data_IF_507772201598
#
_entry.id   IF_507772201598
#
_cell.length_a   1.000
_cell.length_b   1.000
_cell.length_c   1.000
_cell.angle_alpha   90.00
_cell.angle_beta   90.00
_cell.angle_gamma   90.00
#
_symmetry.space_group_name_H-M   'P 1'
#
loop_
_entity.id
_entity.type
_entity.pdbx_description
1 polymer ?
#
# COMPACT_ATOMS: atom_id res chain seq x y z
N UNK A 1 5.69 -24.48 8.18
CA UNK A 1 6.69 -23.01 7.76
C UNK A 1 7.28 -23.25 6.75
N UNK A 2 7.39 -23.10 4.95
CA UNK A 2 7.88 -23.42 4.32
C UNK A 2 9.17 -22.48 4.30
N UNK A 3 10.48 -23.09 4.03
CA UNK A 3 11.89 -22.80 3.64
C UNK A 3 12.54 -23.44 2.93
N UNK A 4 12.96 -22.68 1.56
CA UNK A 4 13.69 -23.27 0.35
C UNK A 4 15.06 -23.04 1.20
N UNK A 5 16.31 -24.14 1.05
CA UNK A 5 17.27 -23.94 1.76
C UNK A 5 18.10 -25.44 0.91
N UNK A 6 19.22 -25.58 0.55
CA UNK A 6 19.51 -26.62 -0.18
C UNK A 6 20.51 -27.05 1.28
N UNK A 7 20.77 -26.76 2.53
CA UNK A 7 21.00 -27.27 3.66
C UNK A 7 20.76 -26.39 4.40
N UNK A 8 20.67 -27.45 5.76
CA UNK A 8 19.87 -26.86 7.26
C UNK A 8 21.18 -25.89 7.57
N UNK A 9 21.23 -24.58 7.75
CA UNK A 9 21.96 -23.94 8.90
C UNK A 9 21.76 -23.79 10.16
N UNK A 10 22.64 -23.48 11.21
CA UNK A 10 22.59 -23.43 12.55
C UNK A 10 21.25 -22.47 13.29
N UNK A 11 21.36 -21.55 12.10
CA UNK A 11 20.34 -20.25 12.42
C UNK A 11 18.81 -20.68 11.90
N UNK A 12 19.12 -21.60 10.98
CA UNK A 12 17.86 -22.33 10.33
C UNK A 12 17.09 -23.27 11.65
N UNK A 13 18.04 -24.36 12.12
CA UNK A 13 17.92 -24.93 12.88
C UNK A 13 17.17 -24.81 14.09
N UNK A 14 17.48 -23.51 15.15
CA UNK A 14 17.10 -22.93 16.12
C UNK A 14 15.66 -22.25 15.63
N UNK A 15 16.09 -21.42 14.70
CA UNK A 15 14.73 -20.74 14.73
C UNK A 15 13.38 -21.68 14.29
N UNK A 16 13.56 -23.17 13.67
CA UNK A 16 12.58 -24.34 13.32
C UNK A 16 12.15 -24.88 14.85
N UNK A 17 13.16 -24.62 15.43
CA UNK A 17 13.01 -25.60 17.44
C UNK A 17 12.22 -24.48 17.71
N UNK A 18 12.50 -22.87 18.30
CA UNK A 18 11.81 -22.18 18.55
C UNK A 18 10.45 -22.09 18.62
N UNK A 19 10.13 -22.37 16.74
CA UNK A 19 8.99 -22.18 16.37
C UNK A 19 7.98 -23.65 16.49
N UNK A 20 8.53 -24.71 16.43
CA UNK A 20 7.89 -25.82 17.17
C UNK A 20 7.65 -25.73 18.99
N UNK A 21 8.90 -25.28 19.27
CA UNK A 21 8.91 -25.19 20.79
C UNK A 21 7.41 -24.14 21.26
N UNK A 22 7.09 -23.04 20.51
CA UNK A 22 5.87 -22.34 20.63
C UNK A 22 4.55 -22.50 20.36
N UNK A 23 4.54 -23.08 19.37
CA UNK A 23 3.34 -24.30 18.51
C UNK A 23 2.49 -24.77 19.72
N UNK A 24 3.98 -26.32 19.99
CA UNK A 24 3.72 -27.14 21.35
C UNK A 24 2.58 -26.32 22.12
N UNK A 25 2.98 -24.92 22.93
CA UNK A 25 2.59 -24.56 24.19
C UNK A 25 1.50 -23.85 23.85
N UNK A 26 1.24 -23.22 22.50
CA UNK A 26 -0.08 -22.96 21.90
C UNK A 26 -0.96 -23.26 21.71
N UNK A 27 -0.60 -25.07 21.28
CA UNK A 27 -1.65 -25.71 20.82
C UNK A 27 -1.98 -26.99 21.71
N UNK A 28 -1.42 -26.97 23.25
CA UNK A 28 -1.68 -27.54 24.41
C UNK A 28 -1.88 -26.60 25.39
N UNK A 29 -2.16 -25.29 25.38
CA UNK A 29 -3.13 -24.10 25.90
C UNK A 29 -4.42 -24.03 24.99
N UNK A 30 -4.70 -23.99 23.63
CA UNK A 30 -5.54 -24.00 22.95
C UNK A 30 -6.48 -24.83 23.27
N UNK A 31 -5.83 -26.56 23.62
CA UNK A 31 -6.99 -27.36 23.85
C UNK A 31 -6.90 -27.46 25.22
N UNK A 32 -6.47 -27.16 26.37
CA UNK A 32 -6.55 -27.29 27.42
C UNK A 32 -8.14 -26.23 28.13
N UNK A 33 -8.53 -24.75 27.06
CA UNK A 33 -8.92 -23.69 27.22
C UNK A 33 -9.95 -23.97 25.90
N UNK A 34 -10.36 -25.51 25.19
CA UNK A 34 -11.66 -25.10 24.05
C UNK A 34 -10.87 -24.14 22.73
N UNK A 35 -9.87 -23.81 22.85
CA UNK A 35 -9.70 -22.18 22.28
C UNK A 35 -9.33 -22.62 20.32
N UNK A 36 -10.53 -23.36 19.66
CA UNK A 36 -10.19 -23.13 18.09
C UNK A 36 -9.61 -22.04 17.50
N UNK A 37 -8.11 -21.81 17.07
CA UNK A 37 -7.34 -20.85 15.89
C UNK A 37 -8.17 -20.52 15.44
N UNK A 38 -8.41 -18.97 15.48
CA UNK A 38 -9.65 -17.69 13.86
C UNK A 38 -8.46 -16.96 13.39
N UNK A 39 -8.55 -16.35 12.62
CA UNK A 39 -7.66 -15.25 11.86
C UNK A 39 -8.32 -14.59 12.30
N UNK A 40 -7.42 -13.40 12.74
CA UNK A 40 -8.00 -12.00 13.30
C UNK A 40 -8.73 -11.17 12.10
N UNK A 41 -9.87 -10.76 12.22
CA UNK A 41 -10.33 -9.69 11.62
C UNK A 41 -10.10 -8.46 11.93
N UNK A 42 -8.89 -7.67 11.23
CA UNK A 42 -8.84 -6.15 11.99
C UNK A 42 -9.03 -4.92 10.54
N UNK A 43 -10.21 -4.68 10.66
CA UNK A 43 -10.87 -3.66 10.03
C UNK A 43 -9.87 -2.68 9.79
N UNK A 44 -9.21 -1.97 8.84
CA UNK A 44 -8.25 -1.07 8.52
C UNK A 44 -8.74 0.10 8.92
N UNK A 45 -8.42 1.04 10.10
CA UNK A 45 -9.11 2.05 10.57
C UNK A 45 -8.56 3.30 9.94
N UNK A 46 -9.65 3.21 8.69
CA UNK A 46 -8.76 4.93 7.64
C UNK A 46 -8.68 6.45 8.73
N UNK A 47 -7.19 6.45 9.21
CA UNK A 47 -7.01 7.35 10.06
C UNK A 47 -7.79 8.85 9.14
N UNK A 48 -8.41 8.56 8.11
CA UNK A 48 -8.61 9.66 7.25
C UNK A 48 -10.31 10.17 7.55
N UNK A 49 -10.96 9.02 7.85
CA UNK A 49 -12.61 9.53 8.23
C UNK A 49 -13.15 10.04 9.77
N UNK A 50 -11.33 10.12 10.57
CA UNK A 50 -10.93 11.04 11.93
C UNK A 50 -11.22 12.34 11.35
N UNK A 51 -10.40 12.59 10.45
CA UNK A 51 -9.68 14.02 9.93
C UNK A 51 -9.56 14.76 8.67
N UNK A 52 -11.08 13.95 8.02
CA UNK A 52 -11.52 14.72 6.68
C UNK A 52 -13.31 15.00 7.03
N UNK A 53 -13.27 16.56 8.17
CA UNK A 53 -14.41 17.40 7.81
C UNK A 53 -14.13 18.27 6.14
N UNK A 54 -14.97 17.76 5.45
CA UNK A 54 -15.02 18.23 3.93
C UNK A 54 -13.69 18.45 3.18
N UNK A 55 -13.76 18.45 1.42
CA UNK A 55 -14.54 18.82 0.52
C UNK A 55 -14.67 18.21 -0.62
N UNK A 56 -15.68 18.16 -1.31
CA UNK A 56 -15.87 17.54 -2.68
C UNK A 56 -15.28 18.82 -3.17
N UNK A 57 -14.04 18.56 -4.04
CA UNK A 57 -14.14 19.61 -5.35
C UNK A 57 -14.58 18.98 -6.45
N UNK A 58 -15.10 19.94 -7.03
CA UNK A 58 -15.85 19.67 -8.54
C UNK A 58 -15.76 19.13 -9.54
N UNK A 59 -15.89 18.15 -10.37
CA UNK A 59 -16.02 17.11 -11.26
C UNK A 59 -15.12 18.33 -12.68
N UNK A 60 -15.66 19.67 -12.57
CA UNK A 60 -15.52 20.74 -13.65
C UNK A 60 -14.50 20.95 -14.11
N UNK A 61 -13.48 21.05 -13.11
CA UNK A 61 -12.13 21.46 -13.08
C UNK A 61 -11.12 20.08 -14.16
N UNK A 62 -11.60 19.57 -14.23
CA UNK A 62 -11.13 17.82 -14.97
C UNK A 62 -11.36 18.14 -15.85
N UNK A 63 -12.63 18.48 -16.79
CA UNK A 63 -12.63 18.79 -18.23
C UNK A 63 -12.11 19.46 -19.02
N UNK A 64 -11.13 20.11 -18.12
CA UNK A 64 -10.28 21.62 -19.05
C UNK A 64 -9.03 20.93 -19.41
N UNK A 65 -8.47 20.07 -18.68
CA UNK A 65 -7.13 19.51 -19.00
C UNK A 65 -7.24 18.20 -19.87
N UNK A 66 -8.61 18.03 -20.52
CA UNK A 66 -8.58 16.93 -21.37
C UNK A 66 -7.88 17.45 -22.91
N UNK A 67 -7.87 18.24 -23.13
CA UNK A 67 -7.73 19.10 -24.89
C UNK A 67 -5.84 19.37 -24.75
N UNK A 68 -5.22 18.86 -23.96
CA UNK A 68 -3.71 19.70 -24.10
C UNK A 68 -2.36 19.09 -23.67
N UNK A 69 -2.56 17.93 -22.77
CA UNK A 69 -1.33 17.03 -22.23
C UNK A 69 -1.33 16.14 -23.14
N UNK A 70 -0.08 16.02 -23.85
CA UNK A 70 0.92 15.13 -24.50
C UNK A 70 0.95 13.70 -23.78
N UNK A 71 1.05 12.48 -24.17
CA UNK A 71 1.10 11.40 -22.83
C UNK A 71 2.53 11.46 -22.58
N UNK A 72 3.59 12.03 -22.83
CA UNK A 72 5.25 11.68 -22.60
C UNK A 72 5.34 12.98 -21.66
N UNK A 73 4.35 14.45 -21.52
CA UNK A 73 4.86 15.28 -20.37
C UNK A 73 4.01 14.83 -19.27
N UNK A 74 3.06 14.20 -19.59
CA UNK A 74 2.46 13.49 -18.03
C UNK A 74 3.04 12.61 -17.37
N UNK A 75 3.99 11.66 -18.04
CA UNK A 75 5.13 10.81 -17.51
C UNK A 75 5.90 11.23 -16.57
N UNK A 76 6.28 12.58 -17.27
CA UNK A 76 7.67 13.54 -16.26
C UNK A 76 7.05 14.10 -15.35
N UNK A 77 5.88 14.78 -15.54
CA UNK A 77 5.16 14.87 -14.29
C UNK A 77 4.95 14.22 -13.36
N UNK A 78 4.57 13.16 -13.44
CA UNK A 78 4.66 11.66 -12.95
C UNK A 78 5.62 11.59 -11.59
N UNK A 79 6.79 11.56 -12.36
CA UNK A 79 8.30 11.15 -11.79
C UNK A 79 8.45 12.40 -10.75
N UNK A 80 8.35 13.18 -11.08
CA UNK A 80 8.65 14.58 -10.15
C UNK A 80 7.47 14.84 -9.21
N UNK A 81 6.22 14.37 -9.14
CA UNK A 81 5.67 14.18 -8.28
C UNK A 81 5.78 13.12 -6.77
N UNK A 82 6.40 12.15 -7.77
CA UNK A 82 6.33 11.09 -7.03
C UNK A 82 8.10 11.51 -6.34
N UNK A 83 8.72 11.99 -6.86
CA UNK A 83 9.73 12.17 -6.12
C UNK A 83 9.82 13.57 -4.78
N UNK A 84 8.62 14.35 -5.02
CA UNK A 84 8.28 15.40 -4.32
C UNK A 84 7.83 14.55 -3.07
N UNK A 85 6.72 13.65 -3.46
CA UNK A 85 6.05 12.52 -2.24
C UNK A 85 6.84 12.05 -1.65
N UNK A 86 7.96 11.45 -2.42
CA UNK A 86 9.05 10.63 -1.59
C UNK A 86 9.80 11.44 -0.04
N UNK A 87 10.68 12.88 -1.04
CA UNK A 87 11.16 13.81 0.41
C UNK A 87 9.68 14.09 1.11
N UNK A 88 8.53 14.54 0.91
CA UNK A 88 8.03 15.24 2.22
C UNK A 88 7.69 13.33 3.42
N UNK A 89 7.47 12.50 2.60
CA UNK A 89 7.53 11.42 3.28
C UNK A 89 9.10 11.29 4.19
N UNK A 90 10.33 11.88 4.16
CA UNK A 90 11.48 11.87 4.04
C UNK A 90 11.40 12.72 5.57
N UNK A 91 10.73 13.84 5.36
CA UNK A 91 10.52 15.12 6.17
C UNK A 91 9.47 14.78 7.19
N UNK A 92 8.93 13.69 7.17
CA UNK A 92 7.60 13.26 7.89
C UNK A 92 6.38 14.26 7.83
N UNK A 93 6.62 14.89 6.59
CA UNK A 93 5.45 15.66 6.35
C UNK A 93 4.13 14.78 5.66
N UNK A 94 3.53 13.78 6.18
CA UNK A 94 2.33 12.83 5.92
C UNK A 94 1.28 13.70 5.12
N UNK A 95 0.70 14.55 5.59
CA UNK A 95 -0.15 15.49 4.60
C UNK A 95 -0.06 15.86 3.49
N UNK A 96 1.44 16.51 3.05
CA UNK A 96 1.93 17.22 1.68
C UNK A 96 2.04 15.71 1.09
N UNK A 97 2.55 14.34 1.61
CA UNK A 97 2.98 13.12 0.56
C UNK A 97 1.52 12.48 0.41
N UNK A 98 0.34 12.35 1.68
CA UNK A 98 -1.19 11.87 0.85
C UNK A 98 -2.04 12.93 -0.05
N UNK A 99 -1.44 14.43 0.02
CA UNK A 99 -2.05 14.98 -1.37
C UNK A 99 -1.45 14.23 -2.15
N UNK A 100 0.23 14.30 -2.33
CA UNK A 100 0.63 14.10 -4.00
C UNK A 100 1.01 12.66 -4.30
N UNK A 101 0.60 12.05 -3.21
CA UNK A 101 -0.19 10.52 -3.44
C UNK A 101 -1.62 10.49 -4.36
N UNK A 102 -2.38 11.14 -3.92
CA UNK A 102 -4.02 11.38 -4.81
C UNK A 102 -3.70 11.64 -5.84
N UNK A 103 -3.03 13.05 -6.41
CA UNK A 103 -2.30 13.31 -7.65
C UNK A 103 -2.04 12.72 -8.51
N UNK A 104 -0.77 11.86 -8.01
CA UNK A 104 -0.53 10.36 -8.66
C UNK A 104 -1.07 9.56 -9.46
N UNK A 105 -1.99 9.26 -8.00
CA UNK A 105 -3.41 8.21 -8.44
C UNK A 105 -4.05 8.67 -9.80
N UNK A 106 -4.99 9.89 -9.78
CA UNK A 106 -5.35 10.83 -10.68
C UNK A 106 -4.97 10.61 -11.62
N UNK A 107 -3.49 11.27 -12.18
CA UNK A 107 -2.62 11.51 -13.29
C UNK A 107 -1.90 9.80 -13.89
N UNK A 108 -1.99 9.03 -13.18
CA UNK A 108 -1.97 7.78 -13.40
C UNK A 108 -3.04 6.86 -14.17
N UNK A 109 -4.06 6.96 -14.13
CA UNK A 109 -5.60 6.73 -13.94
C UNK A 109 -5.76 7.40 -15.53
N UNK A 110 -5.28 8.62 -15.72
CA UNK A 110 -5.69 9.33 -17.06
C UNK A 110 -4.70 9.01 -17.96
N UNK A 111 -3.37 9.18 -17.84
CA UNK A 111 -2.41 8.18 -18.34
C UNK A 111 -2.75 7.02 -18.95
N UNK A 112 -3.02 5.97 -18.68
CA UNK A 112 -3.24 4.75 -18.87
C UNK A 112 -5.15 4.85 -19.72
N UNK A 113 -5.95 5.60 -19.69
CA UNK A 113 -6.96 6.27 -20.09
C UNK A 113 -6.35 6.75 -21.44
N UNK A 114 -5.26 7.48 -21.55
CA UNK A 114 -5.13 7.91 -22.83
C UNK A 114 -4.25 6.86 -23.99
N UNK A 115 -3.09 6.22 -22.96
CA UNK A 115 -2.90 5.02 -23.49
C UNK A 115 -3.60 4.25 -23.99
N UNK A 116 -4.65 3.56 -23.88
CA UNK A 116 -6.08 2.90 -24.06
C UNK A 116 -6.67 3.17 -25.15
N UNK A 117 -6.83 4.69 -25.48
CA UNK A 117 -7.28 5.68 -26.64
C UNK A 117 -6.65 5.72 -27.61
N UNK A 118 -4.88 5.79 -27.36
CA UNK A 118 -4.29 5.27 -28.70
C UNK A 118 -3.99 4.14 -29.14
N UNK A 119 -4.75 2.63 -28.82
CA UNK A 119 -4.57 1.94 -29.00
C UNK A 119 -5.98 1.17 -29.67
N UNK A 120 -6.74 1.75 -29.66
CA UNK A 120 -7.92 1.72 -30.36
C UNK A 120 -8.04 2.53 -32.09
#
# INVERSE_FOLDING_TARGET
MIVYADQLTGSLDRALKETDRRRKIQLAYNKEHGITPKSIQKEIKDIRAMLSGEEEHSIEGILKLEMTAETHEIEDVLKEKEYEMKEAAKKLDFETAAILRDEIVLLSKELNSKKKKKKK
#
